data_IF_219604316992
#
_entry.id   IF_219604316992
#
_cell.length_a   1.000
_cell.length_b   1.000
_cell.length_c   1.000
_cell.angle_alpha   90.00
_cell.angle_beta   90.00
_cell.angle_gamma   90.00
#
_symmetry.space_group_name_H-M   'P 1'
#
loop_
_entity.id
_entity.type
_entity.pdbx_description
1 polymer ?
#
# COMPACT_ATOMS: atom_id res chain seq x y z
N UNK A 1 -2.75 23.81 -12.29
CA UNK A 1 -4.06 24.14 -11.33
C UNK A 1 -5.03 23.84 -11.61
N UNK A 2 -5.58 23.44 -12.44
CA UNK A 2 -6.81 22.70 -12.75
C UNK A 2 -7.52 21.33 -12.69
N UNK A 3 -6.37 20.55 -12.54
CA UNK A 3 -6.44 18.73 -11.77
C UNK A 3 -7.43 18.56 -10.68
N UNK A 4 -6.22 20.05 -9.29
CA UNK A 4 -6.15 19.95 -8.28
C UNK A 4 -8.16 20.06 -7.97
N UNK A 5 -8.19 21.34 -9.08
CA UNK A 5 -9.82 21.79 -8.44
C UNK A 5 -10.83 21.12 -8.68
N UNK A 6 -11.08 20.03 -10.10
CA UNK A 6 -12.07 19.74 -10.56
C UNK A 6 -12.22 18.61 -9.32
N UNK A 7 -10.96 17.53 -9.06
CA UNK A 7 -11.02 16.47 -7.75
C UNK A 7 -11.34 17.26 -6.59
N UNK A 8 -11.54 18.55 -6.15
CA UNK A 8 -12.15 18.91 -5.03
C UNK A 8 -13.22 19.22 -5.50
N UNK A 9 -14.08 19.80 -6.49
CA UNK A 9 -15.35 20.03 -6.66
C UNK A 9 -16.11 18.49 -7.09
N UNK A 10 -15.91 17.71 -7.55
CA UNK A 10 -16.14 16.42 -7.36
C UNK A 10 -16.32 15.70 -6.04
N UNK A 11 -15.48 15.95 -5.09
CA UNK A 11 -15.31 15.61 -3.41
C UNK A 11 -16.50 16.50 -2.74
N UNK A 12 -16.93 17.47 -3.27
CA UNK A 12 -17.65 18.44 -2.17
C UNK A 12 -19.03 18.16 -2.71
N UNK A 13 -19.36 17.76 -4.16
CA UNK A 13 -20.54 17.38 -4.78
C UNK A 13 -21.59 16.37 -4.13
N UNK A 14 -20.09 15.23 -4.31
CA UNK A 14 -20.38 13.62 -3.56
C UNK A 14 -20.72 13.94 -1.74
N UNK A 15 -20.09 14.74 -1.15
CA UNK A 15 -20.64 15.03 0.03
C UNK A 15 -21.93 15.70 0.54
N UNK A 16 -22.60 17.19 -0.55
CA UNK A 16 -24.12 17.23 -0.38
C UNK A 16 -24.93 16.17 -0.22
N UNK A 17 -25.19 15.65 -1.69
CA UNK A 17 -26.01 14.56 -1.48
C UNK A 17 -25.96 13.29 -0.39
N UNK A 18 -24.77 13.06 0.43
CA UNK A 18 -24.81 11.96 1.33
C UNK A 18 -25.11 12.98 2.66
N UNK A 19 -25.04 14.17 2.68
CA UNK A 19 -25.63 14.94 3.94
C UNK A 19 -27.03 14.87 4.48
N UNK A 20 -27.61 15.19 3.41
CA UNK A 20 -29.18 15.08 3.38
C UNK A 20 -30.04 13.66 3.86
N UNK A 21 -29.66 12.45 4.03
CA UNK A 21 -29.99 11.29 4.31
C UNK A 21 -29.71 10.45 5.66
N UNK A 22 -28.26 10.43 6.02
CA UNK A 22 -27.84 9.87 7.00
C UNK A 22 -27.50 10.64 8.36
N UNK A 23 -28.58 11.13 9.00
CA UNK A 23 -28.23 11.59 10.48
C UNK A 23 -28.73 10.51 11.25
N UNK A 24 -28.92 9.06 11.43
CA UNK A 24 -29.05 8.36 11.77
C UNK A 24 -28.44 7.03 11.54
N UNK A 25 -27.11 6.70 12.50
CA UNK A 25 -26.41 5.94 13.16
C UNK A 25 -25.51 5.95 13.73
N UNK A 26 -25.13 6.65 14.58
CA UNK A 26 -23.66 6.99 15.19
C UNK A 26 -23.60 5.58 15.77
N UNK A 27 -22.29 4.87 15.57
CA UNK A 27 -22.01 4.00 16.74
C UNK A 27 -20.22 4.24 16.47
N UNK A 28 -19.83 5.01 17.06
CA UNK A 28 -18.61 5.22 17.20
C UNK A 28 -16.80 3.98 16.76
N UNK A 29 -17.12 3.95 15.66
CA UNK A 29 -15.45 3.46 15.31
C UNK A 29 -14.95 4.39 14.60
N UNK A 30 -14.02 4.91 15.35
CA UNK A 30 -12.92 5.87 14.81
C UNK A 30 -11.89 5.24 13.80
N UNK A 31 -12.23 4.90 13.00
CA UNK A 31 -10.87 3.72 12.25
C UNK A 31 -9.76 5.07 11.85
N UNK A 32 -9.17 3.77 12.42
CA UNK A 32 -7.71 4.51 13.12
C UNK A 32 -7.21 4.62 11.47
N UNK A 33 -6.51 6.52 11.08
CA UNK A 33 -6.21 6.00 9.86
C UNK A 33 -4.39 5.90 10.00
N UNK A 34 -3.90 5.49 11.12
CA UNK A 34 -2.74 5.12 11.24
C UNK A 34 -2.44 3.25 11.31
N UNK A 35 -1.49 2.76 10.71
CA UNK A 35 -1.22 1.31 10.19
C UNK A 35 -1.22 0.70 11.89
N UNK A 36 -1.25 -0.39 12.14
CA UNK A 36 -1.71 -1.22 12.88
C UNK A 36 -0.96 -2.45 12.52
N UNK A 37 -0.12 -2.89 13.38
CA UNK A 37 0.41 -4.87 13.29
C UNK A 37 -0.04 -5.62 12.90
N UNK A 38 -0.06 -6.30 12.08
CA UNK A 38 -0.54 -7.93 11.62
C UNK A 38 -0.60 -8.75 12.88
N UNK A 39 -1.41 -9.89 12.96
CA UNK A 39 -1.24 -11.01 13.85
C UNK A 39 0.41 -11.20 14.43
N UNK A 40 0.62 -11.98 14.85
CA UNK A 40 1.92 -12.91 15.36
C UNK A 40 1.71 -13.96 14.05
N UNK A 41 3.11 -14.25 12.99
CA UNK A 41 3.12 -15.37 12.11
C UNK A 41 2.32 -14.72 10.86
N UNK A 42 1.79 -13.60 10.40
CA UNK A 42 1.17 -12.64 9.55
C UNK A 42 2.60 -11.84 9.22
N UNK A 43 3.01 -11.44 7.87
CA UNK A 43 3.41 -10.76 6.93
C UNK A 43 2.54 -9.15 6.43
N UNK A 44 2.55 -8.28 6.82
CA UNK A 44 2.20 -7.28 6.35
C UNK A 44 2.10 -6.73 5.60
N UNK A 45 1.85 -6.08 4.09
CA UNK A 45 2.70 -5.55 3.01
C UNK A 45 1.76 -4.77 2.54
N UNK A 46 1.76 -3.13 2.61
CA UNK A 46 1.70 -1.56 2.40
C UNK A 46 2.31 -2.01 1.07
N UNK A 47 1.25 -1.23 -0.13
CA UNK A 47 1.39 -1.15 -1.80
C UNK A 47 1.36 0.28 -2.28
N UNK A 48 1.82 0.88 -3.30
CA UNK A 48 1.26 2.15 -3.76
C UNK A 48 1.74 2.09 -5.01
N UNK A 49 1.38 2.47 -5.73
CA UNK A 49 2.11 3.41 -6.86
C UNK A 49 2.08 4.81 -7.30
N UNK A 50 2.78 4.99 -7.80
CA UNK A 50 3.10 6.85 -8.13
C UNK A 50 3.47 6.78 -9.65
N UNK A 51 3.05 7.80 -9.81
CA UNK A 51 3.42 8.24 -11.59
C UNK A 51 4.24 9.97 -11.81
N UNK A 52 5.05 10.21 -12.56
CA UNK A 52 5.71 11.13 -12.78
C UNK A 52 5.30 11.73 -13.82
N UNK A 53 4.65 12.70 -14.17
CA UNK A 53 4.63 13.22 -15.59
C UNK A 53 5.67 13.28 -16.28
N UNK A 54 6.42 14.20 -15.59
CA UNK A 54 7.78 14.53 -16.06
C UNK A 54 8.67 13.49 -16.82
N UNK A 55 9.08 12.72 -15.72
CA UNK A 55 9.47 11.27 -15.86
C UNK A 55 9.05 10.29 -17.29
N UNK A 56 7.27 10.41 -17.38
CA UNK A 56 6.79 9.28 -17.90
C UNK A 56 6.85 8.14 -17.45
N UNK A 57 6.92 7.93 -16.26
CA UNK A 57 7.81 6.71 -14.96
C UNK A 57 6.45 6.54 -13.99
N UNK A 58 6.01 5.36 -14.05
CA UNK A 58 5.14 4.93 -13.02
C UNK A 58 5.91 3.89 -11.72
N UNK A 59 6.51 4.70 -10.66
CA UNK A 59 7.00 3.65 -9.51
C UNK A 59 5.76 3.25 -8.51
N UNK A 60 6.44 2.21 -7.81
CA UNK A 60 5.81 1.26 -7.75
C UNK A 60 6.41 0.96 -5.88
N UNK A 61 6.02 1.34 -4.61
CA UNK A 61 6.20 0.73 -3.58
C UNK A 61 5.88 -0.71 -3.36
N UNK A 62 6.40 -1.29 -2.20
CA UNK A 62 6.22 -2.36 -1.24
C UNK A 62 7.01 -2.39 0.24
N UNK A 63 6.18 -2.34 1.50
CA UNK A 63 6.48 -2.43 2.39
C UNK A 63 6.06 -4.06 3.51
N UNK A 64 7.13 -4.16 3.41
CA UNK A 64 6.78 -5.43 4.85
C UNK A 64 7.23 -5.23 5.83
N UNK A 65 6.47 -5.70 7.04
CA UNK A 65 6.50 -5.16 8.06
C UNK A 65 5.69 -6.24 9.14
N UNK A 66 6.17 -6.95 10.45
CA UNK A 66 6.25 -8.21 10.66
C UNK A 66 5.09 -7.80 11.67
N UNK A 67 4.66 -8.45 12.89
CA UNK A 67 3.47 -8.49 14.22
C UNK A 67 4.39 -6.94 15.58
N UNK A 68 5.47 -6.61 15.22
CA UNK A 68 6.38 -6.06 15.93
C UNK A 68 6.02 -4.54 15.33
N UNK A 69 5.59 -4.65 14.20
CA UNK A 69 5.78 -3.05 12.98
C UNK A 69 7.38 -2.64 12.43
N UNK A 70 8.26 -3.79 12.78
CA UNK A 70 9.95 -3.69 12.10
C UNK A 70 9.75 -3.98 10.70
N UNK A 71 10.21 -3.20 9.55
CA UNK A 71 10.26 -3.04 8.73
C UNK A 71 11.25 -4.72 8.34
N UNK A 72 10.55 -5.61 7.54
CA UNK A 72 11.35 -6.64 7.04
C UNK A 72 11.78 -6.79 6.04
N UNK A 73 11.23 -6.33 4.68
CA UNK A 73 11.56 -6.13 3.13
C UNK A 73 11.41 -4.89 3.01
N UNK A 74 12.08 -4.43 1.70
CA UNK A 74 11.19 -3.17 0.75
C UNK A 74 11.37 -3.46 -0.85
N UNK A 75 10.51 -3.32 -1.60
CA UNK A 75 10.84 -3.09 -2.75
C UNK A 75 10.20 -1.88 -3.64
N UNK A 76 11.97 -1.33 -4.46
CA UNK A 76 11.19 -0.32 -4.96
C UNK A 76 11.29 -0.04 -6.49
N UNK A 77 10.46 -0.24 -7.58
CA UNK A 77 11.05 -0.62 -8.95
C UNK A 77 10.08 0.52 -9.59
N UNK A 78 11.02 0.55 -11.23
CA UNK A 78 10.41 1.76 -12.12
C UNK A 78 9.97 0.70 -13.08
N UNK A 79 8.99 1.74 -13.72
CA UNK A 79 8.14 1.16 -15.11
C UNK A 79 8.08 2.14 -15.77
N UNK A 80 8.71 1.74 -16.76
CA UNK A 80 8.46 2.86 -18.54
C UNK A 80 7.08 2.36 -19.46
N UNK A 81 6.12 2.69 -18.07
CA UNK A 81 4.73 2.72 -18.44
C UNK A 81 3.74 3.61 -17.83
N UNK A 82 2.77 4.15 -18.46
CA UNK A 82 1.09 4.76 -17.89
C UNK A 82 -0.02 4.48 -18.37
N UNK A 83 -0.68 3.59 -16.86
CA UNK A 83 -1.94 3.32 -17.09
C UNK A 83 -2.75 4.09 -16.42
N UNK A 84 -4.10 3.58 -16.28
CA UNK A 84 -4.92 3.92 -15.08
C UNK A 84 -4.56 4.30 -13.46
N UNK A 85 -4.83 4.77 -12.42
CA UNK A 85 -4.81 4.74 -11.48
C UNK A 85 -4.23 3.29 -11.09
N UNK A 86 -5.86 3.22 -10.90
CA UNK A 86 -6.34 1.57 -10.52
C UNK A 86 -5.59 0.62 -11.02
N UNK A 87 -4.99 0.53 -12.40
CA UNK A 87 -4.32 -0.64 -13.10
C UNK A 87 -3.01 -0.49 -12.17
N UNK A 88 -2.28 0.38 -11.70
CA UNK A 88 -0.98 0.61 -11.36
C UNK A 88 -1.35 0.23 -10.02
N UNK A 89 -2.33 0.73 -9.08
CA UNK A 89 -2.42 0.45 -7.76
C UNK A 89 -2.80 -1.64 -7.66
N UNK A 90 -3.42 -1.82 -8.78
CA UNK A 90 -3.65 -3.21 -8.41
C UNK A 90 -2.33 -4.36 -8.73
N UNK A 91 -1.41 -3.67 -10.26
CA UNK A 91 -0.18 -4.10 -10.34
C UNK A 91 0.91 -4.22 -8.94
N UNK A 92 0.83 -2.72 -8.00
CA UNK A 92 1.60 -2.54 -6.96
C UNK A 92 1.38 -4.10 -6.13
N UNK A 93 -0.15 -4.20 -5.67
CA UNK A 93 -0.73 -5.28 -5.29
C UNK A 93 -0.12 -7.06 -5.65
N UNK A 94 -0.05 -6.93 -6.96
CA UNK A 94 0.17 -8.13 -7.44
C UNK A 94 1.71 -8.25 -7.75
N UNK A 95 2.85 -6.96 -7.38
CA UNK A 95 3.69 -7.48 -7.35
C UNK A 95 4.53 -7.69 -5.69
N UNK A 96 3.50 -6.88 -4.91
CA UNK A 96 3.36 -7.52 -3.24
C UNK A 96 3.21 -8.67 -3.05
N UNK A 97 1.71 -9.71 -3.77
CA UNK A 97 2.17 -10.77 -3.64
C UNK A 97 3.15 -11.70 -4.32
N UNK A 98 3.88 -11.47 -5.11
CA UNK A 98 5.05 -12.10 -6.29
C UNK A 98 6.52 -11.86 -5.07
N UNK A 99 6.35 -10.74 -4.46
CA UNK A 99 7.26 -10.50 -3.39
C UNK A 99 7.27 -11.77 -2.22
N UNK A 100 6.33 -11.34 -1.44
CA UNK A 100 5.83 -12.22 -0.47
C UNK A 100 6.11 -13.52 -0.81
N UNK A 101 5.62 -14.15 -1.45
CA UNK A 101 5.90 -15.33 -2.27
C UNK A 101 7.00 -16.17 -2.58
N UNK A 102 8.19 -15.43 -2.71
CA UNK A 102 9.53 -15.27 -3.24
C UNK A 102 10.25 -15.44 -1.90
N UNK A 103 9.78 -14.35 -1.02
CA UNK A 103 10.51 -14.38 0.11
C UNK A 103 9.85 -15.55 1.97
N UNK A 104 9.28 -16.67 0.78
CA UNK A 104 8.75 -17.30 1.50
C UNK A 104 7.47 -17.39 2.61
N UNK A 105 7.17 -16.05 2.50
CA UNK A 105 5.94 -15.62 3.56
C UNK A 105 4.69 -16.46 2.78
N UNK A 106 3.40 -17.28 3.17
CA UNK A 106 2.30 -18.08 3.03
C UNK A 106 1.40 -17.16 3.80
N UNK A 107 1.26 -16.65 5.08
CA UNK A 107 0.88 -15.71 6.00
C UNK A 107 0.85 -14.30 5.60
N UNK A 108 0.13 -13.68 5.00
CA UNK A 108 0.12 -12.54 4.51
C UNK A 108 -1.55 -11.47 4.44
N UNK A 109 -1.04 -9.73 5.24
CA UNK A 109 -1.70 -9.27 4.90
C UNK A 109 -1.80 -7.94 3.78
N UNK A 110 -2.10 -7.88 2.65
CA UNK A 110 -1.93 -6.72 1.77
C UNK A 110 -2.36 -5.66 1.90
N UNK A 111 -2.08 -4.43 1.93
CA UNK A 111 -2.79 -2.96 2.05
C UNK A 111 -2.75 -2.02 0.98
N UNK A 112 -3.64 -1.41 0.52
CA UNK A 112 -3.47 -0.49 -0.20
C UNK A 112 -4.08 0.94 -0.03
N UNK A 113 -3.89 1.86 -0.20
CA UNK A 113 -4.78 3.07 -0.16
C UNK A 113 -5.99 3.62 -1.40
N UNK A 114 -5.85 2.68 -2.06
CA UNK A 114 -7.01 2.70 -3.59
C UNK A 114 -8.32 1.43 -2.84
N UNK A 115 -9.21 1.89 -2.14
CA UNK A 115 -10.55 1.57 -1.85
C UNK A 115 -11.09 0.54 -2.62
N UNK A 116 -11.10 1.32 -4.13
CA UNK A 116 -11.66 0.31 -4.99
C UNK A 116 -11.46 -0.65 -5.90
N UNK A 117 -9.95 -0.23 -6.05
CA UNK A 117 -9.01 -1.88 -6.21
C UNK A 117 -9.30 -2.57 -4.81
N UNK A 118 -9.41 -2.57 -3.93
CA UNK A 118 -9.51 -3.34 -2.41
C UNK A 118 -11.02 -4.10 -2.60
N UNK A 119 -11.73 -3.38 -2.89
CA UNK A 119 -13.09 -3.71 -2.86
C UNK A 119 -13.17 -4.60 -4.68
N UNK A 120 -12.44 -3.96 -5.54
CA UNK A 120 -12.32 -4.87 -6.74
C UNK A 120 -12.72 -6.60 -6.26
N UNK A 121 -10.88 -6.66 -6.10
CA UNK A 121 -10.39 -8.03 -5.26
C UNK A 121 -11.35 -8.63 -4.57
N UNK A 122 -11.47 -8.08 -3.53
CA UNK A 122 -12.89 -8.56 -2.25
C UNK A 122 -13.84 -9.23 -3.02
N UNK A 123 -15.01 -8.51 -3.84
CA UNK A 123 -16.08 -8.72 -4.23
C UNK A 123 -16.46 -9.45 -5.34
N UNK A 124 -15.48 -9.72 -6.22
CA UNK A 124 -15.06 -10.58 -7.28
C UNK A 124 -16.23 -10.32 -8.42
N UNK A 125 -16.36 -9.45 -8.67
CA UNK A 125 -17.46 -8.70 -9.50
C UNK A 125 -16.29 -8.80 -10.93
N UNK A 126 -17.61 -8.94 -12.30
CA UNK A 126 -17.20 -8.71 -13.76
C UNK A 126 -17.21 -7.84 -14.08
N UNK A 127 -15.36 -6.89 -14.32
CA UNK A 127 -15.02 -6.04 -14.92
C UNK A 127 -15.14 -6.22 -15.98
N UNK A 128 -14.71 -5.07 -17.03
CA UNK A 128 -14.77 -5.16 -18.26
C UNK A 128 -13.84 -4.14 -18.80
N UNK A 129 -12.13 -4.20 -18.30
CA UNK A 129 -11.51 -3.55 -18.29
C UNK A 129 -10.09 -4.07 -18.42
N UNK A 130 -8.74 -3.41 -18.52
CA UNK A 130 -7.56 -3.55 -18.38
C UNK A 130 -6.85 -4.06 -17.45
N UNK A 131 -7.57 -3.99 -16.01
CA UNK A 131 -7.41 -4.14 -14.63
C UNK A 131 -7.97 -5.89 -14.68
N UNK A 132 -8.96 -6.44 -15.42
CA UNK A 132 -9.70 -7.65 -15.21
C UNK A 132 -8.21 -8.68 -15.36
N UNK A 133 -7.19 -8.70 -16.23
CA UNK A 133 -6.56 -9.61 -16.22
C UNK A 133 -5.18 -9.69 -14.82
N UNK A 134 -5.26 -8.11 -14.22
CA UNK A 134 -4.29 -8.12 -13.42
C UNK A 134 -5.22 -8.74 -11.94
N UNK A 135 -6.84 -8.25 -12.11
CA UNK A 135 -7.53 -9.23 -10.69
C UNK A 135 -7.43 -10.52 -10.64
N UNK A 136 -7.17 -11.29 -12.00
CA UNK A 136 -7.24 -12.60 -12.32
C UNK A 136 -6.00 -13.48 -11.85
N UNK A 137 -4.53 -12.55 -12.11
CA UNK A 137 -3.78 -12.91 -11.49
C UNK A 137 -3.61 -13.16 -9.97
N UNK A 138 -4.23 -11.74 -9.50
CA UNK A 138 -4.18 -11.74 -7.62
C UNK A 138 -5.27 -13.24 -7.57
N UNK A 139 -6.29 -13.26 -7.86
CA UNK A 139 -7.11 -14.21 -7.55
C UNK A 139 -6.47 -15.71 -7.42
N UNK A 140 -6.02 -16.05 -8.27
CA UNK A 140 -5.08 -17.42 -8.55
C UNK A 140 -3.77 -17.61 -7.95
N UNK A 141 -3.05 -16.80 -7.65
CA UNK A 141 -2.18 -16.40 -6.69
C UNK A 141 -2.37 -16.31 -5.06
N UNK A 142 -3.61 -16.15 -4.93
CA UNK A 142 -4.19 -15.68 -3.66
C UNK A 142 -4.10 -17.45 -3.25
N UNK A 143 -4.53 -18.03 -3.95
CA UNK A 143 -4.99 -19.91 -3.79
C UNK A 143 -3.08 -20.18 -3.36
N UNK A 144 -2.54 -19.61 -3.94
CA UNK A 144 -0.92 -20.26 -3.32
C UNK A 144 -0.61 -19.81 -1.83
N UNK A 145 -1.11 -18.99 -1.52
CA UNK A 145 -1.21 -18.84 0.26
C UNK A 145 -1.90 -19.44 1.33
N UNK A 146 -1.13 -19.81 2.17
CA UNK A 146 -1.97 -20.48 3.57
C UNK A 146 -2.91 -19.45 4.11
N UNK A 147 -2.76 -18.41 4.16
CA UNK A 147 -3.52 -17.13 4.30
C UNK A 147 -2.94 -15.62 3.52
N UNK A 148 -4.54 -15.24 2.90
CA UNK A 148 -4.14 -13.91 2.43
C UNK A 148 -5.09 -13.05 2.24
N UNK A 149 -5.18 -12.25 2.76
CA UNK A 149 -6.16 -10.97 2.52
C UNK A 149 -5.62 -9.89 2.34
N UNK A 150 -6.94 -8.93 2.04
CA UNK A 150 -6.67 -7.65 1.09
C UNK A 150 -7.57 -6.33 2.37
N UNK A 151 -6.84 -5.46 2.48
CA UNK A 151 -7.62 -4.19 3.25
C UNK A 151 -7.42 -3.16 2.87
N UNK A 152 -7.95 -2.05 3.23
CA UNK A 152 -8.07 -0.55 2.70
C UNK A 152 -7.21 -0.04 4.10
N UNK A 153 -6.40 0.92 3.69
CA UNK A 153 -5.86 1.89 4.50
C UNK A 153 -5.85 3.13 4.31
N UNK A 154 -6.21 4.10 5.08
CA UNK A 154 -6.08 5.57 4.86
C UNK A 154 -4.34 5.87 4.28
N UNK A 155 -3.90 7.37 3.53
CA UNK A 155 -2.75 7.59 3.35
C UNK A 155 -1.94 7.65 4.97
N UNK A 156 -2.81 8.11 5.85
CA UNK A 156 -1.73 8.57 7.16
C UNK A 156 -0.67 6.97 7.93
N UNK A 157 -1.69 5.81 7.20
CA UNK A 157 -0.95 4.69 7.49
C UNK A 157 -0.33 3.72 6.44
N UNK A 158 -0.60 4.43 5.39
CA UNK A 158 0.69 3.93 3.79
C UNK A 158 1.67 4.49 3.67
N UNK A 159 1.90 5.75 4.61
CA UNK A 159 3.02 6.48 4.18
C UNK A 159 4.28 5.83 3.80
N UNK A 160 4.61 4.85 4.36
CA UNK A 160 5.39 4.31 3.73
C UNK A 160 5.84 3.83 2.54
N UNK A 161 4.72 2.92 2.12
CA UNK A 161 4.36 2.45 0.64
C UNK A 161 4.62 3.42 -0.52
N UNK A 162 3.87 4.37 0.08
CA UNK A 162 3.34 6.25 -0.65
C UNK A 162 5.03 6.66 -1.19
N UNK A 163 5.92 6.90 -0.20
CA UNK A 163 7.38 7.13 -0.26
C UNK A 163 7.95 6.36 -0.81
N UNK A 164 7.94 5.38 -0.75
CA UNK A 164 9.01 4.27 -1.57
C UNK A 164 8.45 4.31 -3.09
N UNK A 165 7.25 4.32 -3.12
CA UNK A 165 6.50 4.35 -4.52
C UNK A 165 7.11 5.87 -5.30
N UNK A 166 7.12 6.93 -4.85
CA UNK A 166 7.65 8.25 -5.02
C UNK A 166 9.23 8.43 -5.34
N UNK A 167 9.72 7.51 -4.68
CA UNK A 167 11.59 7.27 -4.57
C UNK A 167 11.45 6.61 -6.11
N UNK A 168 11.27 5.35 -6.27
CA UNK A 168 10.60 4.23 -7.30
C UNK A 168 10.94 4.86 -8.08
N UNK A 169 9.76 5.92 -8.94
CA UNK A 169 9.94 6.60 -9.72
C UNK A 169 11.38 7.15 -10.34
N UNK A 170 12.18 7.83 -9.60
CA UNK A 170 13.66 8.33 -10.07
C UNK A 170 14.66 7.45 -10.28
N UNK A 171 14.17 6.04 -10.39
CA UNK A 171 15.20 4.87 -10.39
C UNK A 171 15.52 4.80 -11.68
N UNK A 172 16.47 4.01 -12.13
CA UNK A 172 16.78 3.70 -13.20
C UNK A 172 16.62 2.07 -13.05
N UNK A 173 17.14 1.61 -11.97
CA UNK A 173 16.89 0.00 -11.60
C UNK A 173 16.39 -0.14 -10.12
N UNK A 174 15.77 -1.81 -10.06
CA UNK A 174 15.02 -1.98 -8.92
C UNK A 174 15.73 -2.05 -7.83
N UNK A 175 15.04 -1.64 -6.58
CA UNK A 175 15.72 -1.75 -5.54
C UNK A 175 14.85 -2.17 -4.04
N UNK A 176 16.01 -3.22 -3.91
CA UNK A 176 15.38 -3.94 -2.64
C UNK A 176 16.20 -3.47 -1.23
N UNK A 177 15.45 -3.36 -0.30
CA UNK A 177 15.97 -3.73 1.59
C UNK A 177 15.64 -4.42 2.33
N UNK A 178 16.10 -5.36 2.86
CA UNK A 178 15.95 -6.24 3.56
C UNK A 178 16.65 -6.44 5.07
N UNK A 179 18.08 -5.84 5.37
CA UNK A 179 18.79 -5.86 6.75
C UNK A 179 18.93 -4.03 7.00
N UNK A 180 19.26 -3.01 6.26
CA UNK A 180 19.12 -1.71 6.43
C UNK A 180 18.69 -0.96 5.65
N UNK A 181 17.70 -0.21 6.19
CA UNK A 181 16.69 0.51 5.84
C UNK A 181 17.04 2.00 5.51
N UNK A 182 17.00 2.81 4.45
CA UNK A 182 17.23 4.64 5.27
C UNK A 182 16.55 5.15 6.11
N UNK A 183 17.06 5.77 6.33
CA UNK A 183 16.81 6.56 7.64
C UNK A 183 15.59 7.25 7.36
N UNK A 184 15.11 7.82 6.46
CA UNK A 184 13.66 8.51 5.71
C UNK A 184 12.18 7.37 5.76
N UNK A 185 13.08 6.07 5.55
CA UNK A 185 12.02 5.40 5.47
C UNK A 185 11.68 4.76 7.16
N UNK A 186 12.68 4.53 7.89
CA UNK A 186 12.41 4.66 9.46
C UNK A 186 11.50 5.21 9.87
N UNK A 187 12.26 6.84 9.58
CA UNK A 187 10.91 7.63 10.33
C UNK A 187 9.69 7.56 9.39
N UNK A 188 9.43 7.75 8.49
CA UNK A 188 7.87 7.31 7.60
C UNK A 188 7.23 5.63 8.53
N UNK A 189 8.25 4.78 8.80
CA UNK A 189 7.34 3.79 9.27
C UNK A 189 7.17 3.97 11.06
N UNK A 190 7.95 4.91 11.65
CA UNK A 190 8.09 4.96 12.96
C UNK A 190 6.25 6.04 12.48
N UNK A 191 6.43 7.45 12.00
CA UNK A 191 5.04 8.24 12.24
C UNK A 191 3.91 7.33 10.92
N UNK A 192 3.84 6.16 10.57
CA UNK A 192 2.80 5.89 10.43
C UNK A 192 1.96 4.70 11.08
N UNK A 193 2.92 4.42 12.10
CA UNK A 193 2.65 3.34 12.79
C UNK A 193 1.77 3.77 14.14
N UNK A 194 0.62 3.35 14.65
CA UNK A 194 -0.46 3.26 15.74
C UNK A 194 -0.23 2.44 16.81
N UNK A 195 1.08 3.76 17.52
CA UNK A 195 1.24 3.14 19.37
C UNK A 195 2.15 4.69 19.80
N UNK A 196 1.90 4.66 21.30
CA UNK A 196 2.70 5.47 21.97
C UNK A 196 4.03 5.55 21.61
N UNK A 197 5.15 6.75 21.78
CA UNK A 197 6.56 6.89 21.89
C UNK A 197 7.23 5.13 22.29
N UNK A 198 6.37 4.48 23.30
CA UNK A 198 6.78 3.05 23.73
C UNK A 198 6.95 1.90 22.80
N UNK A 199 5.77 2.54 21.61
CA UNK A 199 5.44 0.85 21.42
C UNK A 199 6.01 0.91 19.64
N UNK A 200 6.76 2.22 19.47
CA UNK A 200 7.51 2.27 18.14
C UNK A 200 8.51 1.14 17.83
N UNK A 201 8.72 0.75 16.85
CA UNK A 201 9.81 0.00 16.39
C UNK A 201 11.08 0.27 16.77
N UNK A 202 11.74 -0.64 17.32
CA UNK A 202 13.10 -0.21 18.09
C UNK A 202 13.88 0.10 16.05
N UNK A 203 14.82 1.19 15.97
CA UNK A 203 15.01 1.35 14.57
C UNK A 203 16.90 0.58 14.75
N UNK A 204 16.50 -0.23 13.73
CA UNK A 204 17.85 -0.93 13.06
C UNK A 204 18.57 -0.40 13.81
N UNK A 205 19.13 -0.87 14.65
CA UNK A 205 20.90 -0.50 14.94
C UNK A 205 21.93 -0.82 14.06
N UNK A 206 22.50 0.14 13.06
CA UNK A 206 23.48 -0.10 11.98
C UNK A 206 24.56 -0.92 12.65
N UNK A 207 24.58 -2.12 12.41
CA UNK A 207 25.97 -3.07 12.72
C UNK A 207 26.32 -2.83 11.83
N UNK A 208 27.43 -1.77 11.58
CA UNK A 208 29.19 -1.63 10.50
C UNK A 208 29.44 -3.25 10.43
N UNK A 209 29.75 -3.83 9.95
CA UNK A 209 30.52 -5.45 9.67
C UNK A 209 31.79 -4.72 8.60
N UNK A 210 33.07 -4.51 9.26
CA UNK A 210 33.78 -3.97 8.65
C UNK A 210 34.43 -5.03 7.86
#
# INVERSE_FOLDING_TARGET
>A
MQKAVGEWNEYIEAQQDITGEFIQQTTNSSSSKKWRPPSRGTIKLNTDAAFSQNLERTGIGVVARNAEGELMKVWARAELKRSEPQVEEAAAIRMGMQMAWKANWRAVELQSDCKEVVDMINKKQKQQNNIVVILEDIANMRCLFEQCTFSFVHRDGNRCAHSVAKFAVKLTTNVEWDECFPMWLQEEAQNDFRGGESDVPKSCNIKFTI
#
